data_IF_040518192405
#
_entry.id   IF_040518192405
#
_cell.length_a   1.000
_cell.length_b   1.000
_cell.length_c   1.000
_cell.angle_alpha   90.00
_cell.angle_beta   90.00
_cell.angle_gamma   90.00
#
_symmetry.space_group_name_H-M   'P 1'
#
loop_
_entity.id
_entity.type
_entity.pdbx_description
1 polymer ?
#
# COMPACT_ATOMS: atom_id res chain seq x y z
N UNK A 1 -9.06 -15.98 10.18
CA UNK A 1 -9.58 -16.69 11.33
C UNK A 1 -10.77 -16.92 11.19
N UNK A 2 -11.93 -17.78 11.27
CA UNK A 2 -12.83 -18.10 11.41
C UNK A 2 -13.73 -17.51 12.36
N UNK A 3 -14.67 -17.28 12.33
CA UNK A 3 -15.56 -16.13 13.43
C UNK A 3 -16.11 -17.19 14.22
N UNK A 4 -16.65 -16.87 15.80
CA UNK A 4 -17.29 -17.98 16.01
C UNK A 4 -19.03 -17.21 16.28
N UNK A 5 -19.08 -15.45 16.13
CA UNK A 5 -20.10 -14.98 16.55
C UNK A 5 -19.87 -13.84 15.50
N UNK A 6 -21.33 -13.16 15.52
CA UNK A 6 -21.72 -11.86 14.84
C UNK A 6 -20.83 -10.93 15.40
N UNK A 7 -20.77 -10.41 16.69
CA UNK A 7 -19.94 -9.43 17.52
C UNK A 7 -18.33 -9.77 17.61
N UNK A 8 -17.69 -10.72 16.97
CA UNK A 8 -16.55 -11.14 16.53
C UNK A 8 -16.05 -10.55 15.81
N UNK A 9 -16.90 -10.82 14.53
CA UNK A 9 -16.65 -10.12 13.02
C UNK A 9 -17.09 -8.67 13.21
N UNK A 10 -17.98 -8.17 14.36
CA UNK A 10 -18.39 -7.10 13.94
C UNK A 10 -17.14 -5.99 14.51
N UNK A 11 -16.77 -6.71 15.66
CA UNK A 11 -15.28 -5.99 16.19
C UNK A 11 -14.21 -6.01 15.24
N UNK A 12 -13.74 -7.01 14.84
CA UNK A 12 -12.61 -7.05 13.36
C UNK A 12 -13.12 -6.13 12.51
N UNK A 13 -13.78 -6.19 12.18
CA UNK A 13 -14.11 -5.21 11.00
C UNK A 13 -14.48 -3.88 11.74
N UNK A 14 -14.78 -3.28 12.93
CA UNK A 14 -14.84 -2.25 13.77
C UNK A 14 -13.21 -1.79 13.50
N UNK A 15 -12.58 -2.67 13.87
CA UNK A 15 -11.25 -2.82 14.44
C UNK A 15 -10.35 -2.16 13.36
N UNK A 16 -10.49 -2.29 11.95
CA UNK A 16 -10.46 -1.83 10.79
C UNK A 16 -10.51 -0.89 10.44
N UNK A 17 -11.95 -0.46 10.27
CA UNK A 17 -12.39 1.21 10.41
C UNK A 17 -11.87 1.54 10.92
N UNK A 18 -12.08 2.09 11.87
CA UNK A 18 -11.15 2.61 12.94
C UNK A 18 -9.65 3.07 12.63
N UNK A 19 -8.92 2.15 12.44
CA UNK A 19 -7.97 2.50 11.84
C UNK A 19 -7.64 2.69 10.55
N UNK A 20 -8.23 2.42 9.09
CA UNK A 20 -7.85 3.60 8.21
C UNK A 20 -8.62 4.72 8.24
N UNK A 21 -9.82 4.74 9.34
CA UNK A 21 -10.85 6.39 9.13
C UNK A 21 -9.54 7.49 9.82
N UNK A 22 -8.60 6.64 10.24
CA UNK A 22 -7.60 7.97 10.88
C UNK A 22 -6.55 8.36 9.55
N UNK A 23 -6.62 7.69 8.54
CA UNK A 23 -5.89 8.22 7.69
C UNK A 23 -6.71 8.38 5.95
N UNK A 24 -7.82 8.26 6.07
CA UNK A 24 -8.47 7.83 4.46
C UNK A 24 -9.90 8.10 5.43
N UNK A 25 -11.02 8.38 4.41
CA UNK A 25 -12.28 8.30 4.59
C UNK A 25 -12.80 6.66 4.14
N UNK A 26 -13.29 5.91 4.80
CA UNK A 26 -14.02 4.64 4.29
C UNK A 26 -15.44 4.63 5.21
N UNK A 27 -16.23 3.99 4.13
CA UNK A 27 -17.65 3.64 4.90
C UNK A 27 -17.57 2.22 5.31
N UNK A 28 -18.17 1.96 6.61
CA UNK A 28 -17.92 1.01 7.13
C UNK A 28 -19.56 0.01 6.51
N UNK A 29 -19.98 0.47 5.85
CA UNK A 29 -20.82 -0.67 5.40
C UNK A 29 -20.24 -1.04 4.04
N UNK A 30 -19.87 -0.37 3.25
CA UNK A 30 -19.20 -1.33 2.17
C UNK A 30 -17.61 -2.27 2.19
N UNK A 31 -17.00 -1.76 3.27
CA UNK A 31 -16.33 -2.17 4.06
C UNK A 31 -16.60 -3.64 5.06
N UNK A 32 -17.65 -3.57 5.18
CA UNK A 32 -18.51 -4.68 6.00
C UNK A 32 -18.81 -5.70 4.73
N UNK A 33 -18.84 -5.30 3.54
CA UNK A 33 -20.32 -5.83 2.31
C UNK A 33 -18.65 -6.80 1.51
N UNK A 34 -17.69 -5.82 1.61
CA UNK A 34 -16.40 -6.49 1.11
C UNK A 34 -15.65 -7.24 2.17
N UNK A 35 -15.90 -7.02 2.63
CA UNK A 35 -15.01 -7.98 4.34
C UNK A 35 -16.12 -9.79 4.26
N UNK A 36 -17.47 -9.30 4.61
CA UNK A 36 -18.05 -10.34 3.86
C UNK A 36 -18.13 -11.66 2.58
N UNK A 37 -17.81 -10.50 1.53
CA UNK A 37 -17.49 -11.45 0.06
C UNK A 37 -16.32 -12.10 0.65
N UNK A 38 -15.23 -11.51 1.11
CA UNK A 38 -13.68 -12.30 1.29
C UNK A 38 -14.14 -13.52 1.81
N UNK A 39 -15.21 -13.29 3.01
CA UNK A 39 -15.40 -14.78 3.11
C UNK A 39 -16.73 -16.03 2.91
N UNK A 40 -16.61 -15.02 1.60
CA UNK A 40 -17.37 -15.85 0.32
C UNK A 40 -18.80 -15.94 0.56
N UNK A 41 -19.15 -15.06 1.34
CA UNK A 41 -20.84 -14.63 1.50
C UNK A 41 -20.96 -13.22 0.21
N UNK A 42 -22.41 -13.68 -0.25
CA UNK A 42 -22.51 -12.80 -1.14
C UNK A 42 -22.91 -10.90 -1.04
N UNK A 43 -23.79 -10.82 0.88
CA UNK A 43 -23.69 -9.33 1.62
C UNK A 43 -23.59 -9.85 2.61
N UNK A 44 -23.08 -8.56 3.68
CA UNK A 44 -23.21 -8.58 5.06
C UNK A 44 -24.38 -9.53 5.83
N UNK A 45 -25.53 -9.29 5.58
CA UNK A 45 -26.80 -9.49 6.14
C UNK A 45 -26.34 -11.44 5.56
N UNK A 46 -26.02 -11.79 4.36
CA UNK A 46 -25.87 -13.00 4.22
C UNK A 46 -25.08 -14.04 5.78
N UNK A 47 -23.86 -13.04 5.77
CA UNK A 47 -22.62 -13.57 6.73
C UNK A 47 -23.59 -13.73 8.10
N UNK A 48 -24.12 -12.07 8.24
CA UNK A 48 -24.70 -12.41 9.91
C UNK A 48 -25.92 -13.24 10.05
N UNK A 49 -26.48 -14.16 9.21
CA UNK A 49 -27.38 -14.82 8.95
C UNK A 49 -26.56 -16.38 9.64
N UNK A 50 -25.24 -16.71 8.60
CA UNK A 50 -24.73 -17.79 8.90
C UNK A 50 -23.68 -17.53 10.57
N UNK A 51 -23.67 -16.55 11.06
CA UNK A 51 -23.00 -16.30 12.24
C UNK A 51 -23.93 -16.40 13.53
N UNK A 52 -25.92 -16.79 13.41
CA UNK A 52 -26.58 -16.53 13.96
C UNK A 52 -26.79 -17.86 14.08
N UNK A 53 -26.84 -19.19 13.38
CA UNK A 53 -27.13 -20.67 12.93
C UNK A 53 -25.41 -21.29 13.76
N UNK A 54 -24.20 -20.44 13.59
CA UNK A 54 -23.41 -21.02 14.02
C UNK A 54 -21.81 -20.37 13.84
N UNK A 55 -20.87 -20.81 14.22
CA UNK A 55 -19.30 -20.92 13.85
C UNK A 55 -19.49 -20.19 12.12
N UNK A 56 -18.17 -19.96 11.61
CA UNK A 56 -18.21 -20.13 10.38
C UNK A 56 -17.28 -21.41 10.28
N UNK A 57 -17.50 -22.06 9.26
CA UNK A 57 -17.21 -23.30 8.99
C UNK A 57 -15.40 -22.78 9.08
N UNK A 58 -14.63 -23.54 9.85
CA UNK A 58 -13.30 -23.30 10.03
C UNK A 58 -11.95 -23.98 8.12
N UNK A 59 -13.44 -24.11 7.53
CA UNK A 59 -13.03 -24.95 6.06
C UNK A 59 -13.11 -23.35 4.82
N UNK A 60 -13.86 -22.41 5.37
CA UNK A 60 -13.66 -21.10 4.87
C UNK A 60 -13.10 -20.48 5.10
N UNK A 61 -11.91 -20.15 4.50
CA UNK A 61 -10.83 -19.37 4.48
C UNK A 61 -11.23 -17.71 3.71
N UNK A 62 -10.10 -16.97 4.06
CA UNK A 62 -10.39 -15.88 3.34
C UNK A 62 -9.87 -15.46 2.32
N UNK A 63 -10.57 -15.43 1.12
CA UNK A 63 -10.23 -14.78 -0.01
C UNK A 63 -9.56 -13.29 -0.62
N UNK A 64 -8.39 -13.06 -0.28
CA UNK A 64 -7.96 -12.03 -0.70
C UNK A 64 -8.30 -11.08 -1.67
N UNK A 65 -8.18 -11.56 -2.79
CA UNK A 65 -8.56 -11.21 -4.61
C UNK A 65 -9.91 -10.98 -4.68
N UNK A 66 -11.12 -11.68 -3.97
CA UNK A 66 -12.49 -11.31 -3.71
C UNK A 66 -12.74 -9.98 -2.90
N UNK A 67 -11.81 -9.89 -1.77
CA UNK A 67 -12.24 -8.75 -0.90
C UNK A 67 -11.23 -7.38 -1.60
N UNK A 68 -9.90 -7.89 -1.76
CA UNK A 68 -10.01 -6.47 -2.78
C UNK A 68 -10.60 -6.29 -4.22
N UNK A 69 -10.91 -7.24 -4.80
CA UNK A 69 -11.80 -6.94 -6.14
C UNK A 69 -13.26 -5.88 -5.49
N UNK A 70 -14.17 -6.27 -4.17
CA UNK A 70 -15.04 -5.79 -3.52
C UNK A 70 -14.78 -4.49 -3.06
N UNK A 71 -13.80 -4.29 -2.76
CA UNK A 71 -13.24 -2.69 -2.08
C UNK A 71 -13.01 -1.66 -3.39
N UNK A 72 -12.06 -2.18 -4.14
CA UNK A 72 -12.28 -1.50 -5.53
C UNK A 72 -13.68 -0.96 -6.11
N UNK A 73 -14.37 -2.05 -6.10
CA UNK A 73 -16.06 -1.74 -6.45
C UNK A 73 -17.21 -0.84 -5.49
N UNK A 74 -16.84 -1.18 -4.16
CA UNK A 74 -17.63 -0.66 -4.07
C UNK A 74 -17.10 1.00 -3.31
N UNK A 75 -15.81 1.04 -3.09
CA UNK A 75 -14.75 1.97 -2.52
C UNK A 75 -14.38 2.41 -3.26
N UNK A 76 -12.46 2.48 -3.31
CA UNK A 76 -11.88 2.81 -4.92
C UNK A 76 -10.67 2.32 -4.89
N UNK A 77 -10.12 1.87 -5.66
CA UNK A 77 -8.89 1.87 -6.21
C UNK A 77 -7.67 1.86 -5.10
N UNK A 78 -7.78 2.99 -4.82
CA UNK A 78 -6.27 3.90 -3.98
C UNK A 78 -6.98 3.39 -2.70
N UNK A 79 -7.81 3.06 -2.26
CA UNK A 79 -8.26 2.59 -0.75
C UNK A 79 -7.25 0.48 -0.54
N UNK A 80 -7.61 -0.23 -1.82
CA UNK A 80 -7.57 -1.12 -1.28
C UNK A 80 -6.22 -2.12 -0.90
N UNK A 81 -5.34 -1.21 -1.33
CA UNK A 81 -3.62 -1.54 -0.61
C UNK A 81 -3.89 -1.67 0.76
N UNK A 82 -4.06 -0.31 1.60
CA UNK A 82 -3.91 -0.09 3.09
C UNK A 82 -5.22 -1.08 3.40
N UNK A 83 -6.30 -1.21 3.23
CA UNK A 83 -7.33 -2.08 3.60
C UNK A 83 -7.66 -3.79 3.55
N UNK A 84 -6.29 -4.40 2.45
CA UNK A 84 -5.68 -5.26 2.07
C UNK A 84 -4.62 -5.90 3.34
N UNK A 85 -3.77 -4.85 3.69
CA UNK A 85 -3.10 -5.06 4.93
C UNK A 85 -3.92 -4.88 6.18
N UNK A 86 -4.82 -4.01 6.67
CA UNK A 86 -5.27 -3.95 7.67
C UNK A 86 -6.20 -5.47 7.62
N UNK A 87 -6.38 -6.40 6.71
CA UNK A 87 -7.56 -7.11 6.92
C UNK A 87 -6.61 -8.63 6.78
N UNK A 88 -5.45 -8.29 6.79
CA UNK A 88 -4.36 -9.11 7.38
C UNK A 88 -4.24 -9.09 8.86
N UNK A 89 -4.92 -8.54 9.51
CA UNK A 89 -4.48 -8.35 10.94
C UNK A 89 -3.26 -7.12 11.37
N UNK A 90 -2.39 -6.30 10.37
CA UNK A 90 -1.71 -5.68 10.48
C UNK A 90 -2.63 -4.14 11.32
N UNK A 91 -1.84 -3.77 12.22
CA UNK A 91 -2.12 -2.54 12.61
C UNK A 91 -1.03 -1.21 12.57
N UNK A 92 -1.39 0.02 12.80
CA UNK A 92 0.01 0.95 12.44
C UNK A 92 -0.70 2.14 13.37
N UNK A 93 0.28 3.04 13.28
CA UNK A 93 0.26 4.25 14.22
C UNK A 93 1.70 4.95 13.51
N UNK A 94 0.88 6.55 13.28
CA UNK A 94 1.86 7.81 12.69
C UNK A 94 1.22 8.61 13.67
N UNK A 95 2.43 9.10 14.10
CA UNK A 95 3.05 10.33 15.07
C UNK A 95 3.74 11.65 14.25
N UNK A 96 3.45 12.35 13.81
CA UNK A 96 3.55 13.77 13.82
C UNK A 96 3.61 15.12 14.90
N UNK A 97 5.78 14.85 15.25
CA UNK A 97 4.94 16.01 16.57
C UNK A 97 5.86 17.28 15.75
N UNK A 98 5.37 18.58 16.37
CA UNK A 98 6.06 19.96 15.81
C UNK A 98 7.56 19.77 16.19
N UNK A 99 8.35 20.10 15.58
CA UNK A 99 9.96 20.13 16.64
C UNK A 99 9.73 21.57 17.61
N UNK A 100 10.83 21.86 18.28
CA UNK A 100 10.56 22.84 19.29
C UNK A 100 10.86 23.82 18.62
N UNK A 101 10.93 24.89 19.49
CA UNK A 101 10.79 26.43 19.06
C UNK A 101 11.80 27.45 19.79
N UNK A 102 12.66 28.12 19.24
CA UNK A 102 13.72 28.36 20.36
C UNK A 102 15.09 28.55 19.89
N UNK A 103 16.29 29.42 20.46
CA UNK A 103 17.67 29.61 19.28
C UNK A 103 18.16 28.04 19.16
N UNK A 104 18.36 27.73 18.20
CA UNK A 104 19.06 26.50 17.98
C UNK A 104 18.81 25.13 18.01
N UNK A 105 17.18 25.69 17.83
CA UNK A 105 16.15 24.24 17.46
C UNK A 105 15.58 24.74 15.76
N UNK A 106 14.91 23.83 15.19
CA UNK A 106 14.55 23.88 13.87
C UNK A 106 13.57 24.49 13.56
N UNK A 107 12.46 24.60 14.43
CA UNK A 107 11.38 25.84 14.32
C UNK A 107 12.10 27.24 15.50
N UNK A 108 12.89 27.76 14.64
CA UNK A 108 13.22 29.18 14.84
C UNK A 108 13.31 30.19 13.86
N UNK A 109 13.16 31.30 14.24
CA UNK A 109 12.50 32.72 13.68
C UNK A 109 13.28 32.42 12.64
N UNK A 110 14.74 32.24 12.14
CA UNK A 110 15.44 32.34 10.69
C UNK A 110 14.85 31.19 9.59
N UNK A 111 13.94 30.25 9.87
CA UNK A 111 13.56 28.91 9.12
C UNK A 111 12.21 29.63 8.60
N UNK A 112 12.18 29.62 7.55
CA UNK A 112 10.87 30.09 7.08
C UNK A 112 9.99 29.20 7.03
N UNK A 113 10.52 27.23 6.98
CA UNK A 113 9.60 26.60 7.15
C UNK A 113 8.90 26.04 8.66
N UNK A 114 8.00 25.42 8.89
CA UNK A 114 7.84 25.16 10.06
C UNK A 114 7.90 22.95 9.76
N UNK A 115 9.33 22.51 10.87
CA UNK A 115 9.62 21.63 10.29
C UNK A 115 8.67 20.28 11.69
N UNK A 116 8.35 18.96 11.46
CA UNK A 116 8.17 18.19 12.17
C UNK A 116 8.88 16.83 12.11
N UNK A 117 8.56 16.13 13.38
CA UNK A 117 9.58 14.74 13.29
C UNK A 117 8.06 13.84 13.11
N UNK A 118 8.51 12.88 12.22
CA UNK A 118 7.57 11.91 11.71
C UNK A 118 7.98 10.41 11.97
N UNK A 119 6.93 9.67 12.56
CA UNK A 119 7.32 8.03 12.67
C UNK A 119 5.88 7.31 12.76
N UNK A 120 6.25 6.69 11.66
CA UNK A 120 5.51 5.42 11.32
C UNK A 120 5.77 4.06 11.83
N UNK A 121 5.03 3.74 12.82
CA UNK A 121 5.36 2.37 13.36
C UNK A 121 4.06 1.42 12.84
N UNK A 122 4.56 0.26 12.59
CA UNK A 122 3.52 -0.82 11.89
C UNK A 122 3.32 -2.65 13.05
N UNK A 123 2.58 -2.80 12.89
CA UNK A 123 2.74 -4.06 13.75
C UNK A 123 1.61 -5.41 13.66
N UNK A 124 2.05 -6.49 14.03
CA UNK A 124 1.14 -7.32 13.85
C UNK A 124 -0.01 -7.64 15.12
N UNK A 125 -0.99 -8.46 14.72
CA UNK A 125 -1.57 -8.44 16.21
C UNK A 125 -1.46 -8.71 17.46
N UNK A 126 -0.72 -9.64 17.31
CA UNK A 126 0.24 -9.86 18.54
C UNK A 126 1.28 -9.05 19.14
N UNK A 127 1.26 -7.38 18.57
CA UNK A 127 2.06 -6.56 18.64
C UNK A 127 3.82 -6.66 18.43
N UNK A 128 3.67 -8.03 17.98
CA UNK A 128 5.30 -7.83 17.10
C UNK A 128 5.79 -6.96 16.08
N UNK A 129 6.52 -6.10 15.51
CA UNK A 129 6.84 -5.75 14.46
C UNK A 129 6.60 -6.58 13.06
N UNK A 130 6.22 -5.28 12.32
CA UNK A 130 5.80 -6.02 10.88
C UNK A 130 7.02 -5.33 9.93
N UNK A 131 7.82 -5.54 9.29
CA UNK A 131 8.76 -5.03 8.42
C UNK A 131 8.24 -5.47 7.17
N UNK A 132 8.91 -4.14 6.17
CA UNK A 132 8.21 -3.76 4.90
C UNK A 132 9.19 -5.26 4.10
N UNK A 133 8.34 -5.70 3.45
CA UNK A 133 9.21 -6.80 2.06
C UNK A 133 9.60 -5.76 0.74
N UNK A 134 9.83 -4.42 0.84
CA UNK A 134 10.04 -4.00 -0.10
C UNK A 134 10.34 -2.50 0.29
N UNK A 135 11.39 -1.54 -0.72
CA UNK A 135 11.56 -0.14 -0.71
C UNK A 135 10.61 0.59 -0.95
N UNK A 136 9.96 1.47 -0.64
CA UNK A 136 8.67 2.33 -0.98
C UNK A 136 9.08 3.32 -1.18
N UNK A 137 8.30 4.80 -2.24
CA UNK A 137 8.61 5.95 -2.67
C UNK A 137 7.95 6.58 -1.65
N UNK A 138 8.48 7.58 -1.20
CA UNK A 138 7.84 8.58 -0.20
C UNK A 138 6.51 9.25 -1.23
N UNK A 139 6.00 9.78 -0.52
CA UNK A 139 4.42 10.43 -1.03
C UNK A 139 4.75 11.68 -1.69
N UNK A 140 4.75 12.39 -2.94
CA UNK A 140 4.84 13.83 -3.97
C UNK A 140 3.42 14.23 -3.46
N UNK A 141 3.11 15.28 -2.67
CA UNK A 141 2.00 15.72 -2.06
C UNK A 141 1.83 17.49 -3.16
N UNK A 142 2.55 17.56 -3.85
CA UNK A 142 2.62 18.58 -4.61
C UNK A 142 3.08 18.32 -5.91
N UNK A 143 2.60 18.65 -7.09
CA UNK A 143 3.01 18.23 -8.70
C UNK A 143 4.37 18.86 -9.07
N UNK A 144 4.66 20.26 -8.58
CA UNK A 144 5.57 20.97 -9.25
C UNK A 144 6.41 21.59 -8.20
N UNK A 145 7.76 21.98 -8.25
CA UNK A 145 8.73 22.70 -7.54
C UNK A 145 8.42 23.95 -6.82
N UNK A 146 7.95 24.49 -8.11
CA UNK A 146 7.35 26.00 -7.86
C UNK A 146 6.25 26.13 -6.79
N UNK A 147 5.27 25.32 -6.64
CA UNK A 147 4.16 25.21 -5.64
C UNK A 147 4.14 23.99 -4.84
N UNK A 148 5.63 23.49 -4.45
CA UNK A 148 5.67 22.45 -3.28
C UNK A 148 5.61 23.40 -1.65
N UNK A 149 3.88 23.37 -1.31
CA UNK A 149 3.88 24.13 -0.28
C UNK A 149 4.29 23.50 0.95
N UNK A 150 3.97 22.09 1.09
CA UNK A 150 4.35 21.48 2.12
C UNK A 150 5.22 19.71 1.57
N UNK A 151 6.07 18.95 2.15
CA UNK A 151 6.84 17.94 1.97
C UNK A 151 6.91 17.12 2.97
N UNK A 152 7.61 15.50 2.55
CA UNK A 152 7.94 14.58 3.58
C UNK A 152 9.37 14.13 3.35
N UNK A 153 10.21 13.96 4.31
CA UNK A 153 11.62 13.46 3.93
C UNK A 153 12.05 12.63 4.82
N UNK A 154 12.52 11.68 4.52
CA UNK A 154 12.84 10.18 5.10
C UNK A 154 14.19 10.36 5.83
N UNK A 155 14.57 10.20 7.23
CA UNK A 155 15.53 10.23 7.69
C UNK A 155 16.54 9.41 7.34
N UNK A 156 17.93 9.59 7.03
CA UNK A 156 19.19 9.08 6.87
C UNK A 156 19.28 7.42 6.95
N UNK A 157 19.00 7.23 7.91
CA UNK A 157 19.14 5.40 8.18
C UNK A 157 18.00 5.07 7.63
N UNK A 158 16.86 5.81 7.12
CA UNK A 158 15.91 4.85 5.99
C UNK A 158 15.80 5.10 4.99
N UNK A 159 16.59 6.06 4.03
CA UNK A 159 16.87 6.05 2.70
C UNK A 159 17.11 4.76 1.86
N UNK A 160 17.18 4.55 0.78
CA UNK A 160 17.80 3.50 0.13
C UNK A 160 18.21 4.50 -1.31
N UNK A 161 19.68 3.65 -1.48
CA UNK A 161 20.63 4.83 -2.34
C UNK A 161 20.86 3.80 -3.35
N UNK A 162 20.79 2.67 -3.12
CA UNK A 162 21.20 1.41 -4.29
C UNK A 162 19.57 1.14 -4.98
N UNK A 163 19.46 0.56 -6.42
CA UNK A 163 19.13 0.09 -7.41
C UNK A 163 18.32 1.29 -8.36
N UNK A 164 16.94 1.16 -8.93
CA UNK A 164 16.02 2.66 -9.52
C UNK A 164 16.24 3.82 -8.52
N UNK A 165 16.67 5.36 -8.80
CA UNK A 165 17.04 6.16 -8.39
C UNK A 165 15.58 6.88 -8.16
N UNK A 166 15.03 7.37 -7.51
CA UNK A 166 14.01 8.26 -7.03
C UNK A 166 14.30 9.46 -6.77
N UNK A 167 14.50 10.59 -7.20
CA UNK A 167 14.39 12.22 -6.59
C UNK A 167 14.02 13.19 -6.81
N UNK A 168 13.54 13.72 -6.07
CA UNK A 168 12.24 15.08 -5.77
C UNK A 168 12.36 15.29 -7.23
N UNK A 169 11.52 16.01 -8.07
CA UNK A 169 11.78 16.49 -9.24
C UNK A 169 12.75 15.99 -10.47
N UNK A 170 12.94 14.76 -10.69
CA UNK A 170 13.96 13.77 -11.23
C UNK A 170 15.02 15.08 -11.81
N UNK A 171 15.66 15.41 -10.65
CA UNK A 171 16.90 16.21 -10.78
C UNK A 171 17.57 16.65 -9.07
N UNK A 172 17.27 15.81 -8.41
CA UNK A 172 17.56 15.97 -6.96
C UNK A 172 18.56 15.01 -6.39
N UNK A 173 19.90 15.61 -5.68
CA UNK A 173 20.35 14.74 -4.58
C UNK A 173 20.21 13.88 -3.46
N UNK A 174 18.73 14.42 -3.29
CA UNK A 174 18.08 13.57 -2.60
C UNK A 174 16.79 12.72 -3.08
N UNK A 175 17.25 11.04 -2.52
CA UNK A 175 16.31 9.82 -2.88
C UNK A 175 14.80 10.13 -1.98
N UNK A 176 14.12 10.01 -2.76
CA UNK A 176 12.35 9.53 -2.25
C UNK A 176 12.25 8.45 -1.99
N UNK A 177 13.35 7.43 -2.24
CA UNK A 177 13.48 5.93 -2.11
C UNK A 177 13.72 5.74 -0.49
N UNK A 178 12.65 4.59 0.41
CA UNK A 178 12.64 4.74 1.38
C UNK A 178 12.44 3.47 1.96
N UNK A 179 12.93 2.77 3.38
CA UNK A 179 12.09 1.12 3.37
C UNK A 179 12.22 1.09 5.10
N UNK A 180 11.25 0.26 5.75
CA UNK A 180 10.68 0.64 7.10
C UNK A 180 11.90 -0.61 7.39
N UNK A 181 12.29 -0.56 9.13
CA UNK A 181 13.54 -1.28 9.29
C UNK A 181 12.72 -1.24 10.34
N UNK A 182 11.96 -2.61 11.27
CA UNK A 182 12.42 -3.11 12.47
C UNK A 182 10.34 -2.69 13.18
N UNK A 183 10.10 -2.85 11.76
CA UNK A 183 8.23 -2.43 11.68
C UNK A 183 8.49 -1.03 12.09
N UNK A 184 9.20 -0.24 11.86
CA UNK A 184 9.66 1.62 11.75
C UNK A 184 10.17 2.01 10.81
N UNK A 185 9.57 3.08 10.76
CA UNK A 185 9.67 4.32 9.33
C UNK A 185 10.27 5.77 10.51
N UNK A 186 11.13 6.61 10.00
CA UNK A 186 11.42 7.87 10.50
C UNK A 186 12.06 9.02 9.64
N UNK A 187 11.39 10.12 9.41
CA UNK A 187 11.80 11.05 8.61
C UNK A 187 10.84 12.19 9.48
N UNK A 188 11.40 13.54 8.17
CA UNK A 188 10.25 14.97 9.18
C UNK A 188 9.34 15.54 8.06
N UNK A 189 9.02 16.22 8.18
CA UNK A 189 8.13 16.83 7.84
C UNK A 189 7.81 18.18 7.77
N UNK A 190 7.88 18.98 6.61
CA UNK A 190 8.02 20.87 6.51
C UNK A 190 7.31 21.47 6.04
N UNK A 191 6.54 22.41 5.99
CA UNK A 191 5.33 23.68 5.90
C UNK A 191 5.84 24.27 5.74
N UNK A 192 5.91 24.87 4.54
CA UNK A 192 6.42 26.37 3.58
C UNK A 192 5.32 27.48 3.16
N UNK A 193 4.13 26.68 2.87
CA UNK A 193 2.67 27.43 2.63
C UNK A 193 2.77 28.36 3.80
N UNK A 194 2.25 29.80 3.66
CA UNK A 194 2.28 30.36 4.36
C UNK A 194 0.84 30.23 5.00
N UNK A 195 -0.45 29.97 4.19
CA UNK A 195 -1.65 29.72 4.50
C UNK A 195 -1.62 28.36 5.77
N UNK A 196 -0.77 27.21 5.28
CA UNK A 196 -0.69 25.82 5.58
C UNK A 196 0.28 26.34 7.20
N UNK A 197 0.83 27.05 7.03
CA UNK A 197 1.83 27.45 8.51
C UNK A 197 0.58 28.02 9.79
N UNK A 198 -0.33 28.35 9.32
CA UNK A 198 -1.16 29.22 9.65
C UNK A 198 -2.67 28.11 10.71
N UNK A 199 -2.39 27.51 9.61
CA UNK A 199 -3.75 25.87 10.14
C UNK A 199 -2.60 25.26 9.44
N UNK A 200 -1.99 23.82 10.34
CA UNK A 200 -1.49 22.99 9.74
C UNK A 200 -2.19 21.62 9.55
N UNK A 201 -3.29 21.46 10.05
CA UNK A 201 -4.43 20.48 10.68
C UNK A 201 -4.47 19.56 9.37
N UNK A 202 -5.45 20.42 8.31
CA UNK A 202 -5.55 19.61 6.97
C UNK A 202 -3.90 18.75 6.54
N UNK A 203 -3.44 19.79 6.56
CA UNK A 203 -1.97 19.39 5.33
C UNK A 203 -1.56 18.33 6.33
N UNK A 204 -1.13 18.00 7.68
CA UNK A 204 -0.54 16.80 8.64
C UNK A 204 -1.48 15.81 8.40
N UNK A 205 -2.61 15.83 8.33
CA UNK A 205 -4.26 14.98 8.01
C UNK A 205 -3.76 14.11 6.35
N UNK A 206 -3.00 15.55 5.05
CA UNK A 206 -2.81 14.93 3.95
C UNK A 206 -1.35 14.25 4.27
N UNK A 207 -0.50 14.58 4.90
CA UNK A 207 0.71 13.77 5.34
C UNK A 207 0.48 12.40 5.96
N UNK A 208 -0.35 12.29 6.83
CA UNK A 208 -0.46 11.04 7.46
C UNK A 208 -1.20 10.20 6.42
N UNK A 209 -2.07 10.36 5.42
CA UNK A 209 -2.78 9.90 4.39
C UNK A 209 -1.98 9.23 3.51
N UNK A 210 -0.90 10.09 3.22
CA UNK A 210 0.34 9.78 1.84
C UNK A 210 1.03 8.90 2.50
N UNK A 211 1.29 9.07 3.63
CA UNK A 211 2.41 7.72 4.32
C UNK A 211 1.92 7.01 4.27
N UNK A 212 0.64 6.67 5.00
CA UNK A 212 0.18 5.34 5.29
C UNK A 212 0.09 4.57 3.61
N UNK A 213 -0.44 5.26 2.65
CA UNK A 213 -0.98 4.92 1.30
C UNK A 213 0.48 4.06 0.40
N UNK A 214 2.20 4.89 1.44
CA UNK A 214 2.72 4.61 1.04
C UNK A 214 4.09 3.81 0.92
N UNK A 215 3.50 3.24 2.37
CA UNK A 215 3.89 2.41 3.66
C UNK A 215 3.38 0.84 3.47
N UNK A 216 1.97 1.31 4.44
CA UNK A 216 1.13 -0.21 4.77
C UNK A 216 1.05 -0.99 3.73
N UNK A 217 1.41 -0.86 2.27
CA UNK A 217 1.22 -1.76 1.44
C UNK A 217 2.19 -2.35 0.81
N UNK A 218 3.56 -1.81 1.91
CA UNK A 218 4.99 -2.70 1.78
C UNK A 218 5.25 -3.91 2.95
N UNK A 219 4.25 -3.49 4.21
CA UNK A 219 4.27 -4.73 4.94
C UNK A 219 2.84 -5.80 4.77
N UNK A 220 2.43 -5.94 4.14
CA UNK A 220 1.47 -6.75 3.48
C UNK A 220 2.63 -8.33 3.59
N UNK A 221 2.26 -9.58 4.35
CA UNK A 221 2.64 -10.40 4.56
C UNK A 221 2.22 -11.72 3.33
N UNK A 222 1.76 -11.26 2.31
CA UNK A 222 1.32 -11.57 1.14
C UNK A 222 2.29 -11.34 -0.20
N UNK A 223 1.44 -10.45 -0.89
CA UNK A 223 1.47 -9.85 -2.00
C UNK A 223 2.01 -8.67 -2.23
N UNK A 224 2.69 -7.62 -2.42
CA UNK A 224 3.23 -6.37 -2.34
C UNK A 224 3.57 -6.24 -4.01
N UNK A 225 2.67 -5.03 -4.03
CA UNK A 225 2.58 -4.53 -5.54
C UNK A 225 3.22 -3.22 -5.42
N UNK A 226 4.32 -2.69 -6.00
CA UNK A 226 4.81 -1.43 -5.78
C UNK A 226 5.21 -0.86 -7.27
N UNK A 227 4.59 0.45 -7.58
CA UNK A 227 4.89 1.34 -8.95
C UNK A 227 5.36 2.66 -8.49
N UNK A 228 6.27 3.06 -9.21
CA UNK A 228 7.01 3.96 -8.96
C UNK A 228 7.89 4.57 -10.28
N UNK A 229 8.38 5.99 -10.31
CA UNK A 229 8.77 6.50 -11.27
C UNK A 229 10.61 6.47 -10.99
N UNK A 230 11.49 5.67 -11.95
CA UNK A 230 12.91 5.98 -11.43
C UNK A 230 13.27 7.42 -12.39
N UNK A 231 14.20 8.25 -12.36
CA UNK A 231 14.59 9.84 -12.50
C UNK A 231 14.87 9.07 -14.05
N UNK A 232 15.43 7.70 -14.22
CA UNK A 232 16.23 7.62 -16.12
C UNK A 232 14.88 7.16 -16.76
N UNK A 233 13.78 6.92 -16.16
CA UNK A 233 12.77 6.18 -16.88
C UNK A 233 12.21 7.70 -17.88
N UNK A 234 11.33 7.31 -18.83
CA UNK A 234 10.54 8.32 -19.74
C UNK A 234 9.43 9.29 -18.96
N UNK A 235 8.74 10.22 -19.14
CA UNK A 235 7.38 10.74 -18.57
C UNK A 235 6.62 9.35 -18.62
N UNK A 236 6.21 8.43 -19.52
CA UNK A 236 5.40 7.58 -19.99
C UNK A 236 5.23 6.51 -19.01
N UNK A 237 6.54 6.51 -18.58
CA UNK A 237 7.11 4.57 -18.18
C UNK A 237 7.24 4.98 -17.00
N UNK A 238 6.41 3.96 -16.26
CA UNK A 238 6.99 3.64 -14.82
C UNK A 238 7.31 2.28 -14.43
N UNK A 239 8.38 2.18 -13.50
CA UNK A 239 8.42 0.82 -13.09
C UNK A 239 7.14 0.23 -12.09
N UNK A 240 7.13 -1.32 -12.18
CA UNK A 240 6.42 -2.17 -11.34
C UNK A 240 6.80 -3.21 -11.19
N UNK A 241 6.76 -3.44 -9.32
CA UNK A 241 7.02 -4.45 -8.98
C UNK A 241 6.62 -5.30 -8.05
N UNK A 242 6.43 -7.00 -7.86
CA UNK A 242 5.65 -8.00 -7.27
C UNK A 242 6.57 -8.21 -6.26
N UNK A 243 6.72 -8.21 -5.14
CA UNK A 243 7.28 -8.82 -4.07
C UNK A 243 6.12 -10.24 -3.09
N UNK A 244 6.45 -11.21 -3.18
CA UNK A 244 5.87 -12.27 -2.29
C UNK A 244 7.02 -12.29 -0.80
N UNK A 245 6.03 -12.34 -0.07
CA UNK A 245 6.52 -12.48 1.21
C UNK A 245 6.79 -13.88 1.68
N UNK A 246 7.58 -14.32 2.32
CA UNK A 246 8.60 -15.74 3.10
C UNK A 246 7.37 -16.66 3.43
N UNK A 247 5.92 -16.20 4.13
CA UNK A 247 5.20 -17.26 4.01
C UNK A 247 4.68 -17.82 2.59
N UNK A 248 4.66 -17.03 1.75
CA UNK A 248 4.12 -17.06 -0.37
C UNK A 248 5.30 -17.86 -0.28
N UNK A 249 6.55 -17.77 -0.54
CA UNK A 249 7.78 -18.35 -0.63
C UNK A 249 7.85 -19.71 -0.01
N UNK A 250 7.33 -19.97 1.17
CA UNK A 250 7.22 -21.39 1.93
C UNK A 250 6.30 -21.88 0.88
N UNK A 251 4.83 -21.83 1.30
CA UNK A 251 4.01 -22.41 0.57
C UNK A 251 4.30 -22.89 -1.11
N UNK A 252 4.89 -21.93 -1.65
CA UNK A 252 5.98 -22.31 -3.38
C UNK A 252 6.82 -23.14 -3.19
N UNK A 253 7.32 -23.50 -2.01
CA UNK A 253 8.81 -24.50 -1.86
C UNK A 253 9.31 -24.01 -2.93
N UNK A 254 9.68 -22.86 -3.38
CA UNK A 254 10.49 -22.46 -4.30
C UNK A 254 10.22 -22.50 -5.80
N UNK A 255 9.23 -22.75 -6.60
CA UNK A 255 8.72 -23.00 -7.08
C UNK A 255 8.29 -21.81 -8.04
N UNK A 256 8.11 -21.50 -9.45
CA UNK A 256 7.57 -19.86 -9.75
C UNK A 256 6.30 -19.82 -9.39
N UNK A 257 5.94 -19.06 -9.22
CA UNK A 257 4.32 -18.69 -9.83
C UNK A 257 4.06 -17.91 -11.02
N UNK A 258 3.42 -18.56 -12.07
CA UNK A 258 3.34 -18.41 -13.45
C UNK A 258 1.62 -17.18 -12.93
N UNK A 259 0.89 -16.51 -13.24
CA UNK A 259 -0.23 -15.62 -13.31
C UNK A 259 -0.37 -14.75 -14.68
N UNK A 260 -1.88 -14.86 -14.81
CA UNK A 260 -2.15 -14.16 -16.38
C UNK A 260 -2.43 -12.64 -15.70
N UNK A 261 -1.05 -12.06 -16.65
CA UNK A 261 -1.55 -10.03 -16.50
C UNK A 261 -2.81 -9.59 -16.86
N UNK A 262 -3.49 -8.94 -16.07
CA UNK A 262 -4.73 -8.81 -16.76
C UNK A 262 -4.78 -7.75 -17.90
N UNK A 263 -5.94 -7.74 -18.46
CA UNK A 263 -6.40 -6.58 -20.01
C UNK A 263 -6.24 -5.21 -19.20
N UNK A 264 -5.87 -4.41 -19.56
CA UNK A 264 -5.63 -2.82 -18.97
C UNK A 264 -5.56 -1.76 -20.07
N UNK A 265 -6.84 -1.19 -20.41
CA UNK A 265 -6.86 -0.26 -21.18
C UNK A 265 -5.90 0.68 -21.56
N UNK A 266 -5.30 1.00 -22.85
CA UNK A 266 -4.23 2.09 -22.50
C UNK A 266 -2.72 1.80 -21.47
N UNK A 267 -2.24 0.46 -21.61
CA UNK A 267 -1.52 0.28 -20.68
C UNK A 267 -0.62 -0.72 -20.82
N UNK A 268 0.42 -0.73 -21.40
CA UNK A 268 1.14 -1.85 -22.18
C UNK A 268 2.56 -2.33 -20.98
N UNK A 269 3.20 -3.44 -20.83
CA UNK A 269 4.32 -4.10 -20.05
C UNK A 269 5.70 -4.62 -20.89
N UNK A 270 6.11 -3.84 -20.63
CA UNK A 270 7.93 -4.20 -20.93
C UNK A 270 8.90 -4.66 -19.69
N UNK A 271 8.46 -6.02 -20.41
CA UNK A 271 9.77 -7.08 -19.06
C UNK A 271 10.72 -6.85 -18.96
N UNK A 272 11.58 -7.16 -18.15
CA UNK A 272 13.25 -6.23 -18.09
C UNK A 272 13.99 -7.71 -18.65
N UNK A 273 13.87 -8.66 -18.63
CA UNK A 273 14.40 -10.08 -18.80
C UNK A 273 14.28 -10.90 -19.82
N UNK A 274 13.54 -10.66 -20.90
CA UNK A 274 13.05 -12.11 -21.43
C UNK A 274 12.22 -13.02 -20.80
N UNK A 275 11.89 -12.78 -19.39
CA UNK A 275 11.12 -14.04 -18.93
C UNK A 275 9.67 -14.13 -19.17
N UNK A 276 8.99 -13.35 -20.22
CA UNK A 276 7.68 -13.63 -20.93
C UNK A 276 8.20 -13.39 -22.41
N UNK A 277 7.96 -14.16 -23.09
CA UNK A 277 7.87 -13.99 -24.17
C UNK A 277 6.27 -14.27 -24.79
N UNK A 278 5.87 -14.60 -23.24
CA UNK A 278 4.22 -14.08 -24.51
C UNK A 278 3.12 -13.33 -23.74
N UNK A 279 2.73 -12.54 -24.41
CA UNK A 279 1.80 -11.43 -24.30
C UNK A 279 0.89 -11.75 -23.01
N UNK A 280 0.80 -11.49 -21.91
CA UNK A 280 -0.66 -12.32 -20.89
C UNK A 280 0.02 -12.74 -19.90
N UNK A 281 1.29 -13.29 -19.74
CA UNK A 281 1.68 -14.30 -18.73
C UNK A 281 2.77 -13.06 -17.77
N UNK A 282 2.73 -13.41 -16.78
CA UNK A 282 3.76 -13.05 -15.68
C UNK A 282 4.24 -14.77 -14.95
N UNK A 283 5.49 -14.39 -14.59
CA UNK A 283 6.32 -15.05 -14.21
C UNK A 283 7.15 -14.83 -12.86
N UNK A 284 6.50 -15.21 -11.97
CA UNK A 284 7.32 -14.43 -10.33
C UNK A 284 8.21 -15.75 -9.93
N UNK A 285 9.30 -15.26 -9.98
CA UNK A 285 11.10 -16.19 -9.40
C UNK A 285 11.61 -16.01 -8.72
N UNK A 286 11.59 -16.45 -8.03
CA UNK A 286 12.66 -16.51 -6.09
C UNK A 286 11.85 -14.93 -5.32
N UNK A 287 10.34 -15.34 -5.52
CA UNK A 287 9.45 -14.50 -5.01
C UNK A 287 9.60 -12.67 -5.45
N UNK A 288 10.03 -12.65 -6.84
CA UNK A 288 9.94 -11.10 -7.39
C UNK A 288 9.74 -11.23 -8.84
N UNK A 289 8.83 -10.48 -8.90
CA UNK A 289 8.47 -10.14 -10.83
C UNK A 289 8.81 -8.10 -10.95
N UNK A 290 9.21 -7.99 -11.83
CA UNK A 290 9.36 -6.72 -12.18
C UNK A 290 9.21 -6.55 -14.05
N UNK A 291 8.61 -5.36 -14.15
CA UNK A 291 8.67 -4.56 -15.07
C UNK A 291 8.32 -3.09 -15.69
N UNK A 292 8.32 -3.07 -16.60
CA UNK A 292 8.29 -1.76 -17.28
C UNK A 292 6.43 -1.33 -17.75
N UNK A 293 5.82 -0.52 -16.80
CA UNK A 293 4.40 -0.02 -17.26
C UNK A 293 4.30 1.07 -18.03
N UNK A 294 3.99 1.37 -19.23
CA UNK A 294 3.43 2.59 -20.25
C UNK A 294 1.98 2.77 -20.21
N UNK A 295 2.20 3.98 -20.16
CA UNK A 295 1.36 4.71 -20.72
C UNK A 295 0.48 4.82 -22.22
N UNK A 296 1.43 4.62 -23.05
CA UNK A 296 0.78 4.24 -24.30
C UNK A 296 0.83 5.80 -25.02
N UNK A 297 1.38 6.84 -24.33
CA UNK A 297 1.38 7.98 -24.83
C UNK A 297 0.62 8.91 -24.56
N UNK A 298 -0.59 8.68 -23.75
CA UNK A 298 -1.27 9.37 -22.56
C UNK A 298 -0.56 9.45 -21.62
N UNK A 299 -0.84 11.09 -21.09
CA UNK A 299 -0.55 11.63 -19.98
C UNK A 299 -1.31 10.66 -18.73
N UNK A 300 -0.51 10.50 -17.49
CA UNK A 300 -0.95 10.13 -16.18
C UNK A 300 -2.46 10.73 -15.92
N UNK A 301 -2.88 11.63 -15.70
CA UNK A 301 -3.69 11.89 -15.61
C UNK A 301 -5.09 12.02 -16.35
N UNK A 302 -4.61 11.56 -17.41
CA UNK A 302 -6.00 11.24 -18.64
C UNK A 302 -6.17 9.84 -18.74
N UNK A 303 -5.26 9.49 -18.05
CA UNK A 303 -4.89 8.19 -18.76
C UNK A 303 -6.34 6.89 -18.00
N UNK A 304 -7.58 6.32 -19.60
CA UNK A 304 -8.52 5.46 -18.21
C UNK A 304 -7.95 5.16 -17.44
N UNK A 305 -6.94 3.75 -17.30
CA UNK A 305 -6.27 3.31 -16.29
C UNK A 305 -5.43 3.72 -15.44
N UNK A 306 -5.93 4.23 -13.95
CA UNK A 306 -4.74 5.29 -13.85
C UNK A 306 -3.81 3.93 -12.39
N UNK A 307 -2.86 4.31 -12.16
CA UNK A 307 -1.51 3.76 -12.17
C UNK A 307 -2.17 3.11 -10.51
N UNK A 308 -3.15 3.60 -9.77
CA UNK A 308 -3.59 2.49 -8.72
C UNK A 308 -4.19 1.64 -9.33
N UNK A 309 -5.30 1.48 -9.82
CA UNK A 309 -5.82 0.22 -10.94
C UNK A 309 -5.18 -0.45 -11.47
N UNK A 310 -3.63 0.00 -11.88
CA UNK A 310 -2.90 -1.04 -12.56
C UNK A 310 -2.17 -1.92 -11.53
N UNK A 311 -1.68 -1.39 -10.44
CA UNK A 311 -1.27 -2.01 -8.83
C UNK A 311 -2.17 -2.74 -8.44
N UNK A 312 -3.58 -2.35 -8.47
CA UNK A 312 -4.49 -3.32 -7.59
C UNK A 312 -4.85 -4.16 -8.66
N UNK A 313 -5.38 -4.34 -9.70
CA UNK A 313 -5.29 -5.62 -10.85
C UNK A 313 -4.03 -6.47 -10.90
N UNK A 314 -3.20 -5.92 -11.07
CA UNK A 314 -1.79 -7.02 -10.77
C UNK A 314 -1.81 -7.76 -9.35
N UNK A 315 -2.17 -7.24 -8.37
CA UNK A 315 -2.05 -7.38 -6.84
C UNK A 315 -3.12 -8.63 -7.01
N UNK A 316 -4.66 -8.29 -7.49
CA UNK A 316 -5.60 -9.16 -7.62
C UNK A 316 -5.42 -10.82 -8.19
N UNK A 317 -4.49 -10.61 -9.69
CA UNK A 317 -3.93 -11.28 -10.25
C UNK A 317 -3.07 -12.28 -9.46
N UNK A 318 -2.49 -11.78 -8.91
CA UNK A 318 -1.70 -12.63 -8.03
C UNK A 318 -2.23 -13.67 -6.62
N UNK A 319 -2.77 -12.65 -6.26
CA UNK A 319 -3.37 -13.34 -5.09
C UNK A 319 -4.68 -14.23 -5.54
N UNK A 320 -5.29 -14.05 -6.34
CA UNK A 320 -6.26 -14.76 -7.35
C UNK A 320 -5.66 -16.17 -7.33
N UNK A 321 -4.37 -16.36 -7.86
CA UNK A 321 -3.34 -17.47 -8.32
C UNK A 321 -2.99 -18.35 -7.11
N UNK A 322 -2.62 -16.93 -6.26
CA UNK A 322 -2.68 -18.32 -4.37
C UNK A 322 -4.02 -18.86 -4.20
N UNK A 323 -4.62 -18.36 -4.55
CA UNK A 323 -6.42 -18.76 -3.93
C UNK A 323 -6.35 -20.11 -4.46
N UNK A 324 -6.38 -20.36 -6.20
CA UNK A 324 -6.33 -21.36 -7.04
C UNK A 324 -5.86 -22.59 -5.96
N UNK A 325 -4.38 -22.34 -6.16
CA UNK A 325 -2.91 -23.02 -5.43
C UNK A 325 -3.49 -23.43 -4.50
N UNK A 326 -4.21 -22.84 -3.68
CA UNK A 326 -4.76 -23.51 -2.23
C UNK A 326 -3.98 -22.44 -0.46
N UNK A 327 -3.39 -21.44 -1.13
CA UNK A 327 -2.54 -21.03 -0.33
C UNK A 327 -3.51 -20.34 0.99
N UNK A 328 -5.20 -20.46 0.87
CA UNK A 328 -5.70 -19.37 1.81
C UNK A 328 -6.19 -20.82 3.10
N UNK A 329 -6.19 -22.29 2.28
CA UNK A 329 -6.84 -23.48 2.67
C UNK A 329 -5.63 -23.59 4.05
N UNK A 330 -6.13 -23.64 5.17
CA UNK A 330 -5.33 -24.20 6.38
C UNK A 330 -4.10 -24.92 6.17
N UNK A 331 -2.95 -24.57 5.82
CA UNK A 331 -1.05 -25.87 6.03
C UNK A 331 -1.95 -26.26 7.32
N UNK A 332 -1.98 -27.65 7.06
CA UNK A 332 -2.41 -28.17 8.54
C UNK A 332 -1.47 -28.19 9.69
#
# INVERSE_FOLDING_TARGET
MPFSTQSAFDTYARNIHFAASNVMKVSRSKLNEALARGYGYRTYASLCSALKDGPLDPAISFDHAVFQSSVAELESWSKVPVLAVLAEGLTFDIEIEKWPTGPGQRNNARYEDIAYHVVMNVSKADGTKADAGQPFTLPMLDQSQAEERFRIDSGYAYRVTDGLYVSRFRRGSQTLRSIMKDGRWGGEAFIYGFAEQQDDSLTLGTMKSGLAKSILPTTSNRVICGIYHPDSYDLNARRIEITLDTRVLDFLHGEPLVFKIPPLDKRFFVMDDNRSHTEGIGVIVNGFWGAVVNSNGIDEAENPTSLDKVRVLMQIAVEKRLSELGFNRKQG
#
